data_IF_271406274567
#
_entry.id   IF_271406274567
#
_cell.length_a   1.000
_cell.length_b   1.000
_cell.length_c   1.000
_cell.angle_alpha   90.00
_cell.angle_beta   90.00
_cell.angle_gamma   90.00
#
_symmetry.space_group_name_H-M   'P 1'
#
loop_
_entity.id
_entity.type
_entity.pdbx_description
1 polymer ?
#
# COMPACT_ATOMS: atom_id res chain seq x y z
N UNK A 1 8.04 6.42 -18.09
CA UNK A 1 8.80 7.78 -17.34
C UNK A 1 7.79 7.52 -15.99
N UNK A 2 8.37 6.80 -15.08
CA UNK A 2 7.77 6.86 -13.77
C UNK A 2 8.40 7.63 -12.75
N UNK A 3 7.43 7.54 -11.23
CA UNK A 3 7.98 7.59 -10.66
C UNK A 3 9.65 7.80 -10.13
N UNK A 4 10.15 8.90 -9.33
CA UNK A 4 11.30 9.07 -8.90
C UNK A 4 11.39 7.92 -7.62
N UNK A 5 12.56 6.85 -7.60
CA UNK A 5 12.39 5.85 -6.19
C UNK A 5 12.83 6.20 -5.27
N UNK A 6 13.76 7.49 -5.52
CA UNK A 6 13.98 7.85 -3.86
C UNK A 6 12.84 9.10 -3.27
N UNK A 7 12.39 9.63 -3.93
CA UNK A 7 10.93 9.95 -3.48
C UNK A 7 10.05 9.22 -3.56
N UNK A 8 9.52 8.52 -3.85
CA UNK A 8 8.59 7.08 -3.59
C UNK A 8 9.12 6.63 -1.90
N UNK A 9 10.31 6.36 -2.37
CA UNK A 9 11.13 6.20 -0.96
C UNK A 9 11.06 6.93 0.47
N UNK A 10 11.28 8.35 0.18
CA UNK A 10 11.25 8.76 1.07
C UNK A 10 10.53 9.75 1.70
N UNK A 11 9.42 9.79 0.58
CA UNK A 11 8.11 10.47 1.22
C UNK A 11 7.20 9.59 1.16
N UNK A 12 6.56 8.30 0.65
CA UNK A 12 5.63 7.75 0.68
C UNK A 12 6.11 6.31 1.54
N UNK A 13 7.00 5.37 1.39
CA UNK A 13 6.90 4.28 1.77
C UNK A 13 7.52 4.59 3.14
N UNK A 14 8.52 5.21 3.46
CA UNK A 14 9.49 5.22 4.94
C UNK A 14 8.67 5.58 5.89
N UNK A 15 7.54 7.25 5.67
CA UNK A 15 6.64 7.64 6.27
C UNK A 15 5.29 7.03 6.67
N UNK A 16 5.43 5.74 5.79
CA UNK A 16 3.67 4.94 5.76
C UNK A 16 4.85 4.07 7.07
N UNK A 17 5.52 3.30 6.34
CA UNK A 17 5.79 2.30 7.22
C UNK A 17 6.15 2.76 8.56
N UNK A 18 7.12 3.84 8.72
CA UNK A 18 6.57 4.40 10.47
C UNK A 18 5.77 4.81 11.32
N UNK A 19 4.63 4.93 10.69
CA UNK A 19 3.44 5.14 10.99
C UNK A 19 2.77 4.16 11.52
N UNK A 20 3.03 3.34 10.79
CA UNK A 20 2.70 1.74 10.70
C UNK A 20 3.27 0.69 11.86
N UNK A 21 4.28 1.69 12.39
CA UNK A 21 5.51 0.98 13.27
C UNK A 21 6.15 -0.21 12.86
N UNK A 22 5.80 -0.73 11.32
CA UNK A 22 6.43 -1.78 10.87
C UNK A 22 7.81 -1.80 9.92
N UNK A 23 8.51 -0.20 10.22
CA UNK A 23 9.52 0.05 9.07
C UNK A 23 10.65 -0.84 9.46
N UNK A 24 11.66 -1.09 8.88
CA UNK A 24 12.94 -1.39 8.89
C UNK A 24 13.67 -1.22 7.71
N UNK A 25 14.99 -1.13 6.86
CA UNK A 25 15.45 -0.79 5.78
C UNK A 25 15.24 -2.23 5.09
N UNK A 26 14.79 -3.30 5.60
CA UNK A 26 14.69 -4.37 4.82
C UNK A 26 12.99 -4.10 4.24
N UNK A 27 12.20 -4.03 5.12
CA UNK A 27 10.96 -3.58 4.70
C UNK A 27 10.44 -2.41 3.60
N UNK A 28 11.45 -1.34 4.02
CA UNK A 28 11.56 -0.30 3.00
C UNK A 28 11.54 -0.98 1.46
N UNK A 29 12.79 -1.35 1.63
CA UNK A 29 13.29 -2.20 0.08
C UNK A 29 12.29 -2.69 -0.45
N UNK A 30 11.82 -3.53 0.01
CA UNK A 30 11.15 -4.91 -0.07
C UNK A 30 9.64 -3.93 -0.71
N UNK A 31 8.98 -3.34 0.13
CA UNK A 31 7.99 -2.42 -0.64
C UNK A 31 7.80 -1.60 -1.83
N UNK A 32 9.37 -1.54 -2.38
CA UNK A 32 9.61 -0.47 -3.01
C UNK A 32 10.01 -1.11 -3.88
N UNK A 33 10.92 -2.36 -3.50
CA UNK A 33 10.86 -3.49 -5.06
C UNK A 33 9.38 -4.11 -5.53
N UNK A 34 8.86 -4.21 -4.56
CA UNK A 34 7.14 -4.09 -4.81
C UNK A 34 6.60 -3.80 -5.81
N UNK A 35 6.68 -2.37 -5.39
CA UNK A 35 5.82 -1.28 -6.88
C UNK A 35 6.76 -1.40 -7.89
N UNK A 36 8.01 -1.63 -7.54
CA UNK A 36 8.73 -1.28 -9.01
C UNK A 36 8.42 -3.05 -10.12
N UNK A 37 8.12 -4.37 -9.63
CA UNK A 37 7.88 -5.57 -10.02
C UNK A 37 6.16 -5.28 -10.60
N UNK A 38 5.81 -4.87 -9.83
CA UNK A 38 3.99 -5.43 -10.23
C UNK A 38 3.23 -3.96 -10.93
N UNK A 39 4.35 -2.41 -10.86
CA UNK A 39 3.59 -1.97 -11.75
C UNK A 39 4.60 -0.97 -12.61
N UNK A 40 5.61 -1.01 -12.39
CA UNK A 40 7.04 -0.38 -12.70
C UNK A 40 7.12 1.15 -11.90
N UNK A 41 6.30 1.14 -11.18
CA UNK A 41 6.29 2.60 -10.02
C UNK A 41 5.23 3.65 -11.08
N UNK A 42 4.75 3.09 -11.75
CA UNK A 42 3.81 4.31 -12.97
C UNK A 42 2.75 3.55 -12.91
N UNK A 43 1.45 2.40 -13.00
CA UNK A 43 0.51 2.02 -13.27
C UNK A 43 -0.46 1.96 -11.63
N UNK A 44 -1.43 2.48 -11.34
CA UNK A 44 -2.53 2.61 -10.64
C UNK A 44 -3.53 1.57 -10.77
N UNK A 45 -3.45 1.07 -12.01
CA UNK A 45 -5.07 -0.23 -12.66
C UNK A 45 -4.09 -1.22 -12.94
N UNK A 46 -4.34 -2.27 -12.98
CA UNK A 46 -3.86 -3.56 -13.57
C UNK A 46 -3.84 -3.00 -15.43
N UNK A 47 -2.83 -3.53 -15.97
CA UNK A 47 -3.25 -3.66 -17.63
C UNK A 47 -3.60 -5.22 -17.65
N UNK A 48 -5.15 -5.35 -18.53
CA UNK A 48 -5.97 -6.72 -18.40
C UNK A 48 -7.34 -5.97 -18.00
N UNK A 49 -7.81 -7.33 -17.43
CA UNK A 49 -9.36 -7.85 -16.78
C UNK A 49 -9.50 -7.68 -15.20
N UNK A 50 -8.11 -7.08 -14.90
CA UNK A 50 -7.71 -8.15 -13.39
C UNK A 50 -8.07 -6.67 -12.59
N UNK A 51 -8.38 -6.85 -11.16
CA UNK A 51 -8.80 -5.93 -10.63
C UNK A 51 -8.09 -5.14 -9.45
N UNK A 52 -6.81 -5.68 -9.77
CA UNK A 52 -5.45 -5.11 -8.95
C UNK A 52 -5.30 -3.44 -9.33
N UNK A 53 -4.94 -2.89 -7.94
CA UNK A 53 -4.75 -1.29 -7.74
C UNK A 53 -3.74 -0.61 -7.34
N UNK A 54 -3.51 0.52 -7.17
CA UNK A 54 -2.38 1.12 -7.02
C UNK A 54 -1.25 0.59 -7.34
N UNK A 55 -0.18 1.31 -6.91
CA UNK A 55 1.76 1.22 -7.08
C UNK A 55 1.60 -0.78 -6.82
N UNK A 56 1.19 -0.98 -5.39
CA UNK A 56 1.58 -2.60 -5.50
C UNK A 56 0.37 -3.17 -5.83
N UNK A 57 -0.19 -3.20 -7.19
CA UNK A 57 -1.26 -3.85 -7.19
C UNK A 57 -2.25 -4.98 -6.83
N UNK A 58 -2.42 -4.32 -5.55
CA UNK A 58 -3.43 -5.14 -4.24
C UNK A 58 -4.61 -5.42 -4.97
N UNK A 59 -5.24 -6.58 -5.07
CA UNK A 59 -6.79 -6.96 -5.52
C UNK A 59 -7.44 -6.78 -4.42
N UNK A 60 -8.80 -5.89 -4.47
CA UNK A 60 -9.21 -5.64 -2.90
C UNK A 60 -9.84 -7.14 -2.47
N UNK A 61 -10.13 -7.95 -3.08
CA UNK A 61 -10.63 -9.39 -2.31
C UNK A 61 -9.40 -9.50 -1.50
N UNK A 62 -8.08 -9.43 -1.85
CA UNK A 62 -7.14 -9.72 -1.12
C UNK A 62 -6.76 -8.46 0.11
N UNK A 63 -7.05 -7.22 -0.29
CA UNK A 63 -7.33 -6.42 0.96
C UNK A 63 -8.56 -6.81 1.75
N UNK A 64 -9.63 -7.10 1.47
CA UNK A 64 -10.73 -8.08 2.24
C UNK A 64 -10.04 -8.47 3.44
N UNK A 65 -9.24 -9.83 2.96
CA UNK A 65 -8.76 -10.80 3.15
C UNK A 65 -7.61 -10.62 4.66
N UNK A 66 -7.13 -9.21 4.26
CA UNK A 66 -6.05 -8.36 5.09
C UNK A 66 -7.13 -8.23 6.08
N UNK A 67 -8.06 -7.83 6.59
CA UNK A 67 -9.47 -7.09 7.36
C UNK A 67 -9.72 -7.88 8.18
N UNK A 68 -10.17 -9.51 7.30
CA UNK A 68 -10.94 -10.30 8.32
C UNK A 68 -10.04 -11.08 9.03
N UNK A 69 -8.65 -11.23 8.46
CA UNK A 69 -8.20 -12.45 8.93
C UNK A 69 -7.23 -12.47 9.14
N UNK A 70 -6.50 -10.94 9.07
CA UNK A 70 -4.85 -10.54 9.62
C UNK A 70 -5.10 -9.49 10.84
N UNK A 71 -5.84 -8.19 10.48
CA UNK A 71 -5.96 -7.35 11.22
C UNK A 71 -7.39 -7.51 12.42
N UNK A 72 -8.12 -8.74 12.07
CA UNK A 72 -8.56 -8.63 13.42
C UNK A 72 -8.25 -9.23 14.10
N UNK A 73 -7.10 -9.86 14.30
CA UNK A 73 -6.56 -10.25 15.95
C UNK A 73 -5.55 -9.05 16.36
N UNK A 74 -5.64 -8.31 15.27
CA UNK A 74 -4.38 -7.14 15.50
C UNK A 74 -4.65 -5.85 15.68
N UNK A 75 -6.09 -5.31 16.70
CA UNK A 75 -6.68 -4.46 16.66
C UNK A 75 -5.42 -3.35 16.62
N UNK A 76 -4.37 -3.35 16.98
CA UNK A 76 -4.04 -1.49 17.43
C UNK A 76 -2.94 -1.36 15.71
N UNK A 77 -2.83 -2.46 15.54
CA UNK A 77 -2.17 -2.08 13.92
C UNK A 77 -3.25 -1.74 13.05
N UNK A 78 -4.28 -2.49 12.97
CA UNK A 78 -5.37 -2.33 12.27
C UNK A 78 -5.86 -0.46 12.48
N UNK A 79 -5.65 0.11 13.57
CA UNK A 79 -6.25 1.56 13.85
C UNK A 79 -5.23 2.21 13.13
N UNK A 80 -3.79 2.01 13.42
CA UNK A 80 -3.01 2.73 12.69
C UNK A 80 -2.71 2.59 11.47
N UNK A 81 -3.35 1.41 10.46
CA UNK A 81 -3.40 1.47 9.21
C UNK A 81 -4.63 2.41 9.03
N UNK A 82 -5.93 2.32 9.23
CA UNK A 82 -7.11 2.67 9.32
C UNK A 82 -7.09 4.17 9.71
N UNK A 83 -5.79 4.97 10.31
CA UNK A 83 -5.59 5.87 10.16
C UNK A 83 -5.59 6.85 9.01
N UNK A 84 -4.51 6.29 8.27
CA UNK A 84 -4.16 6.71 6.90
C UNK A 84 -5.02 6.69 5.83
N UNK A 85 -6.02 6.28 6.09
CA UNK A 85 -6.78 6.10 4.74
C UNK A 85 -7.72 7.53 5.09
N UNK A 86 -8.05 7.63 3.73
CA UNK A 86 -9.08 8.93 3.41
C UNK A 86 -10.26 8.52 3.93
N UNK A 87 -11.03 8.94 4.64
CA UNK A 87 -12.49 8.73 5.01
C UNK A 87 -13.91 8.61 4.08
N UNK A 88 -13.38 9.97 3.13
CA UNK A 88 -14.16 10.10 2.20
C UNK A 88 -13.98 9.64 0.75
N UNK A 89 -13.04 8.48 0.99
CA UNK A 89 -12.86 7.67 -0.18
C UNK A 89 -13.17 5.78 0.23
N UNK A 90 -13.80 5.10 -0.49
CA UNK A 90 -13.51 3.74 -0.79
C UNK A 90 -12.66 3.20 -0.31
N UNK A 91 -12.87 1.51 0.23
CA UNK A 91 -11.12 1.19 -0.19
C UNK A 91 -10.68 1.00 -0.85
N UNK A 92 -11.40 0.56 -1.90
CA UNK A 92 -10.67 0.74 -3.03
C UNK A 92 -10.34 1.68 -3.69
N UNK A 93 -10.75 3.03 -3.48
CA UNK A 93 -9.81 4.12 -3.92
C UNK A 93 -8.94 4.41 -2.71
N UNK A 94 -9.05 4.51 -1.97
CA UNK A 94 -7.64 4.49 -1.13
C UNK A 94 -6.97 3.45 -1.53
N UNK A 95 -7.11 2.23 -2.19
CA UNK A 95 -5.46 1.71 -2.59
C UNK A 95 -5.34 2.11 -3.88
N UNK A 96 -6.12 2.41 -4.81
CA UNK A 96 -5.38 3.31 -6.07
C UNK A 96 -4.97 4.30 -6.09
N UNK A 97 -5.28 5.55 -5.27
CA UNK A 97 -4.99 6.87 -5.42
C UNK A 97 -4.08 7.03 -3.77
N UNK A 98 -4.11 6.45 -2.62
CA UNK A 98 -3.58 7.04 -1.75
C UNK A 98 -2.27 6.28 -1.43
N UNK A 99 -1.46 6.78 -2.02
CA UNK A 99 0.29 6.06 -2.04
C UNK A 99 0.38 5.61 -0.66
N UNK A 100 0.37 6.63 0.70
CA UNK A 100 0.88 5.87 2.04
C UNK A 100 -0.42 4.95 2.18
N UNK A 101 -1.38 4.73 2.22
CA UNK A 101 -2.15 3.45 2.09
C UNK A 101 -1.68 2.34 1.96
N UNK A 102 -1.77 2.18 0.52
CA UNK A 102 -1.02 1.70 -0.47
C UNK A 102 0.02 0.76 -0.13
N UNK A 103 1.00 1.44 0.57
CA UNK A 103 2.29 1.24 1.09
C UNK A 103 2.31 0.36 1.71
N UNK A 104 1.40 0.61 3.03
CA UNK A 104 1.03 -0.24 4.31
C UNK A 104 0.31 -1.37 4.29
N UNK A 105 -0.57 -1.77 2.93
CA UNK A 105 -1.56 -2.73 2.81
C UNK A 105 -0.01 -3.76 1.99
N UNK A 106 0.65 -3.20 1.66
CA UNK A 106 1.81 -3.99 0.81
C UNK A 106 2.50 -4.62 1.78
N UNK A 107 2.68 -4.24 3.16
CA UNK A 107 3.87 -4.42 4.24
C UNK A 107 3.04 -5.59 5.33
#
# INVERSE_FOLDING_TARGET
>A
MSLDATQLRQMVIKPALEKLGLWSMAAEELVLGTAIVESAAIYLRQHGAGPALGLWQVEPATHDDLYTNYLSYRQELGSRLMELRSPALSMSENLATNLMYGAEVCR
#
